data_IF_691557844225
#
_entry.id   IF_691557844225
#
_cell.length_a   1.000
_cell.length_b   1.000
_cell.length_c   1.000
_cell.angle_alpha   90.00
_cell.angle_beta   90.00
_cell.angle_gamma   90.00
#
_symmetry.space_group_name_H-M   'P 1'
#
loop_
_entity.id
_entity.type
_entity.pdbx_description
1 polymer ?
#
# COMPACT_ATOMS: atom_id res chain seq x y z
N UNK A 1 5.12 -2.15 -10.73
CA UNK A 1 4.18 -1.52 -9.88
C UNK A 1 3.57 -0.08 -9.35
N UNK A 2 4.80 0.72 -9.42
CA UNK A 2 4.27 2.38 -10.02
C UNK A 2 3.26 2.49 -10.63
N UNK A 3 3.78 2.09 -11.92
CA UNK A 3 3.13 2.69 -13.06
C UNK A 3 1.09 2.33 -13.02
N UNK A 4 1.21 1.17 -11.98
CA UNK A 4 -0.34 0.38 -11.76
C UNK A 4 -0.60 1.44 -10.53
N UNK A 5 -0.01 1.92 -9.40
CA UNK A 5 -0.22 2.56 -8.71
C UNK A 5 -0.54 4.26 -8.57
N UNK A 6 -0.05 4.37 -10.40
CA UNK A 6 -0.52 5.71 -10.57
C UNK A 6 -1.42 6.04 -11.26
N UNK A 7 -2.10 4.50 -12.35
CA UNK A 7 -3.24 4.80 -12.54
C UNK A 7 -4.08 4.37 -12.17
N UNK A 8 -3.83 3.74 -10.85
CA UNK A 8 -5.22 3.98 -9.47
C UNK A 8 -5.43 5.40 -8.93
N UNK A 9 -4.52 5.78 -8.61
CA UNK A 9 -4.37 7.17 -8.37
C UNK A 9 -5.29 8.23 -9.40
N UNK A 10 -4.69 7.89 -10.39
CA UNK A 10 -5.38 8.84 -11.72
C UNK A 10 -7.10 8.55 -11.89
N UNK A 11 -7.22 7.51 -12.04
CA UNK A 11 -8.82 6.48 -11.66
C UNK A 11 -9.15 7.38 -10.69
N UNK A 12 -9.17 7.45 -9.07
CA UNK A 12 -9.55 7.33 -8.05
C UNK A 12 -9.84 8.77 -7.62
N UNK A 13 -9.31 9.79 -8.27
CA UNK A 13 -9.22 11.32 -8.69
C UNK A 13 -8.35 11.53 -7.12
N UNK A 14 -7.38 11.09 -6.96
CA UNK A 14 -6.91 10.91 -5.54
C UNK A 14 -5.37 12.49 -6.28
N UNK A 15 -6.00 13.18 -4.69
CA UNK A 15 -5.14 14.55 -4.30
C UNK A 15 -3.99 14.19 -3.67
N UNK A 16 -2.52 15.33 -4.03
CA UNK A 16 -1.81 15.57 -3.27
C UNK A 16 -1.94 16.28 -2.28
N UNK A 17 -1.70 16.35 -1.30
CA UNK A 17 -1.61 17.48 0.49
C UNK A 17 -0.01 17.63 1.04
N UNK A 18 0.63 18.38 0.73
CA UNK A 18 1.75 18.75 0.97
C UNK A 18 1.99 19.09 2.75
N UNK A 19 1.79 18.57 3.69
CA UNK A 19 1.62 19.35 4.94
C UNK A 19 3.82 19.84 5.23
N UNK A 20 3.84 21.18 5.65
CA UNK A 20 4.63 21.47 5.80
C UNK A 20 4.75 21.22 7.52
N UNK A 21 4.93 20.03 8.50
CA UNK A 21 5.39 20.41 9.90
C UNK A 21 6.60 21.55 10.25
N UNK A 22 6.52 22.50 11.05
CA UNK A 22 7.09 22.88 11.89
C UNK A 22 8.15 21.67 12.57
N UNK A 23 9.39 21.92 12.47
CA UNK A 23 10.36 21.55 12.83
C UNK A 23 10.45 19.66 12.34
N UNK A 24 10.12 19.30 11.39
CA UNK A 24 10.11 17.76 10.87
C UNK A 24 9.70 17.85 9.20
N UNK A 25 10.64 16.60 8.88
CA UNK A 25 10.35 16.42 7.23
C UNK A 25 9.17 16.69 6.90
N UNK A 26 9.22 17.33 5.29
CA UNK A 26 7.94 17.36 4.62
C UNK A 26 7.31 16.21 4.58
N UNK A 27 5.98 15.79 4.39
CA UNK A 27 4.77 14.66 4.46
C UNK A 27 4.35 14.71 2.96
N UNK A 28 4.18 14.19 1.85
CA UNK A 28 3.23 13.99 1.16
C UNK A 28 2.24 12.72 1.15
N UNK A 29 0.69 13.39 1.55
CA UNK A 29 -0.32 12.64 1.72
C UNK A 29 -1.38 13.11 0.51
N UNK A 30 -1.27 11.48 -0.34
CA UNK A 30 -2.93 11.55 -1.27
C UNK A 30 -4.26 11.46 0.02
N UNK A 31 -5.13 12.06 -0.75
CA UNK A 31 -6.08 12.00 -0.48
C UNK A 31 -7.46 11.57 -1.28
N UNK A 32 -8.07 10.55 -0.89
CA UNK A 32 -9.23 10.33 -1.23
C UNK A 32 -10.34 11.08 -1.63
N UNK A 33 -10.27 12.19 -2.50
CA UNK A 33 -11.88 13.49 -2.27
C UNK A 33 -13.19 12.89 -2.56
N UNK A 34 -13.01 11.77 -3.64
CA UNK A 34 -14.15 10.99 -3.46
C UNK A 34 -15.31 10.42 -2.02
N UNK A 35 -14.57 10.22 -1.65
CA UNK A 35 -14.53 9.56 0.32
C UNK A 35 -14.98 10.67 1.04
N UNK A 36 -15.12 11.82 0.49
CA UNK A 36 -15.14 12.81 1.79
C UNK A 36 -16.60 12.49 2.18
N UNK A 37 -16.61 12.58 3.86
CA UNK A 37 -17.98 12.21 4.52
C UNK A 37 -18.10 12.80 5.69
N UNK A 38 -18.77 13.92 5.46
CA UNK A 38 -18.81 14.69 6.78
C UNK A 38 -18.03 15.70 7.07
N UNK A 39 -17.04 16.36 6.05
CA UNK A 39 -15.82 16.45 6.15
C UNK A 39 -14.69 15.99 6.65
N UNK A 40 -14.93 14.79 6.89
CA UNK A 40 -13.55 14.17 6.93
C UNK A 40 -12.50 14.17 5.74
N UNK A 41 -11.41 13.69 5.62
CA UNK A 41 -10.34 13.73 4.26
C UNK A 41 -10.01 11.79 4.72
N UNK A 42 -10.16 11.35 4.07
CA UNK A 42 -9.38 10.04 3.85
C UNK A 42 -7.98 10.19 3.12
N UNK A 43 -7.19 10.06 4.00
CA UNK A 43 -5.69 9.78 3.64
C UNK A 43 -5.56 8.10 3.01
N UNK A 44 -4.67 7.91 1.72
CA UNK A 44 -4.77 6.66 1.23
C UNK A 44 -3.56 6.82 0.55
N UNK A 45 -2.68 5.76 1.11
CA UNK A 45 -1.37 5.09 0.20
C UNK A 45 -1.38 3.91 -0.38
N UNK A 46 -0.33 3.84 -0.87
CA UNK A 46 -0.21 2.14 -1.66
C UNK A 46 1.41 1.70 -0.95
N UNK A 47 1.95 0.56 -0.19
CA UNK A 47 2.77 0.67 0.57
C UNK A 47 3.66 -0.04 -0.79
N UNK A 48 4.76 1.08 -1.54
CA UNK A 48 5.59 0.71 -2.16
C UNK A 48 7.01 -0.64 -1.68
N UNK A 49 6.81 -0.94 -0.20
CA UNK A 49 7.98 -1.99 0.62
C UNK A 49 6.78 -3.30 -0.15
N UNK A 50 5.84 -3.35 -0.62
CA UNK A 50 5.50 -4.69 -1.67
C UNK A 50 5.92 -4.77 -2.68
N UNK A 51 7.29 -3.49 -3.61
CA UNK A 51 8.19 -3.93 -4.30
C UNK A 51 9.31 -4.60 -4.11
N UNK A 52 9.63 -4.70 -2.76
CA UNK A 52 11.02 -5.13 -2.15
C UNK A 52 10.69 -6.22 -1.79
N UNK A 53 9.61 -6.99 -1.45
CA UNK A 53 8.44 -8.56 -1.30
C UNK A 53 8.06 -9.20 -2.67
N UNK A 54 8.08 -8.75 -3.98
CA UNK A 54 7.85 -8.98 -5.00
C UNK A 54 9.32 -9.38 -5.62
N UNK A 55 9.96 -8.20 -5.53
CA UNK A 55 12.10 -8.59 -5.53
C UNK A 55 12.83 -9.67 -4.77
N UNK A 56 12.05 -10.14 -3.67
CA UNK A 56 12.54 -10.83 -2.87
C UNK A 56 12.41 -12.00 -3.22
N UNK A 57 11.31 -12.43 -3.47
CA UNK A 57 10.67 -13.76 -4.40
C UNK A 57 11.47 -14.11 -5.28
N UNK A 58 11.39 -12.92 -6.18
CA UNK A 58 12.43 -13.56 -7.39
C UNK A 58 13.89 -14.06 -6.81
N UNK A 59 14.30 -13.23 -6.13
CA UNK A 59 15.75 -13.68 -5.84
C UNK A 59 15.35 -15.29 -5.12
N UNK A 60 14.61 -15.65 -4.37
CA UNK A 60 14.69 -16.74 -3.66
C UNK A 60 13.98 -17.62 -4.54
N UNK A 61 13.20 -17.40 -5.45
CA UNK A 61 12.97 -18.27 -6.88
C UNK A 61 14.22 -18.84 -7.51
N UNK A 62 14.85 -17.58 -7.53
CA UNK A 62 16.50 -17.76 -8.73
C UNK A 62 15.80 -17.51 -10.38
N UNK A 63 14.80 -16.92 -10.77
CA UNK A 63 14.19 -16.83 -11.89
C UNK A 63 14.89 -16.76 -12.81
N UNK A 64 14.87 -17.37 -13.79
CA UNK A 64 15.35 -17.29 -14.94
C UNK A 64 14.48 -16.74 -16.14
N UNK A 65 13.34 -16.97 -15.84
CA UNK A 65 12.30 -16.76 -17.10
C UNK A 65 11.17 -15.56 -17.42
N UNK A 66 10.68 -14.98 -17.98
CA UNK A 66 9.95 -14.24 -17.90
C UNK A 66 8.79 -14.75 -17.22
N UNK A 67 8.08 -13.34 -16.77
CA UNK A 67 6.15 -13.66 -16.61
C UNK A 67 6.81 -14.61 -15.06
N UNK A 68 5.78 -14.87 -14.35
CA UNK A 68 5.83 -15.29 -12.94
C UNK A 68 5.22 -16.82 -13.22
N UNK A 69 6.10 -18.05 -12.99
CA UNK A 69 5.11 -19.48 -12.28
C UNK A 69 4.05 -19.27 -11.40
N UNK A 70 3.54 -20.55 -11.70
CA UNK A 70 2.65 -20.61 -10.61
C UNK A 70 3.02 -20.84 -9.19
N UNK A 71 3.98 -21.40 -9.15
CA UNK A 71 4.58 -21.17 -7.58
C UNK A 71 5.27 -19.84 -6.87
N UNK A 72 5.74 -19.17 -7.71
CA UNK A 72 6.23 -17.83 -7.69
C UNK A 72 4.31 -16.81 -7.24
N UNK A 73 3.60 -17.26 -7.83
CA UNK A 73 1.93 -16.51 -7.69
C UNK A 73 1.65 -17.11 -6.35
N UNK A 74 1.92 -18.16 -6.06
CA UNK A 74 1.29 -18.82 -4.63
C UNK A 74 2.12 -18.30 -3.83
N UNK A 75 3.63 -17.99 -3.81
CA UNK A 75 4.34 -17.47 -2.66
C UNK A 75 4.03 -16.34 -2.62
N UNK A 76 3.87 -15.39 -3.86
CA UNK A 76 3.63 -14.04 -3.46
C UNK A 76 2.13 -14.23 -2.99
N UNK A 77 0.79 -14.72 -3.06
CA UNK A 77 -0.32 -14.59 -2.40
C UNK A 77 0.35 -14.81 -1.23
N UNK A 78 1.00 -15.79 -0.44
CA UNK A 78 1.59 -15.81 0.77
C UNK A 78 1.61 -15.20 1.44
N UNK A 79 2.64 -14.33 0.86
CA UNK A 79 3.79 -12.87 1.69
C UNK A 79 2.78 -12.07 1.86
N UNK A 80 1.61 -11.63 0.54
CA UNK A 80 0.86 -10.55 0.61
C UNK A 80 0.07 -11.18 1.77
N UNK A 81 -0.79 -11.88 1.60
CA UNK A 81 -1.22 -12.39 3.06
C UNK A 81 -0.56 -12.44 4.18
N UNK A 82 0.55 -13.00 4.42
CA UNK A 82 1.69 -12.78 5.69
C UNK A 82 1.64 -11.10 6.25
N UNK A 83 1.80 -10.16 4.88
CA UNK A 83 2.11 -9.07 5.49
C UNK A 83 0.47 -8.41 5.01
N UNK A 84 -0.47 -8.65 4.97
CA UNK A 84 -1.79 -8.15 5.76
C UNK A 84 -1.92 -8.16 6.76
N UNK A 85 -2.37 -9.55 7.31
CA UNK A 85 -1.85 -10.13 8.87
C UNK A 85 -1.43 -9.21 9.85
N UNK A 86 0.08 -9.55 9.49
CA UNK A 86 1.32 -8.53 10.51
C UNK A 86 0.83 -6.99 10.70
N UNK A 87 0.55 -6.53 9.55
CA UNK A 87 0.45 -4.89 9.48
C UNK A 87 -1.38 -4.58 10.16
N UNK A 88 -2.15 -5.47 9.93
CA UNK A 88 -3.78 -5.43 10.73
C UNK A 88 -3.13 -5.47 12.64
N UNK A 89 -2.33 -6.74 13.00
CA UNK A 89 -2.05 -6.79 13.91
C UNK A 89 -1.24 -5.49 14.70
N UNK A 90 -0.34 -5.29 13.86
CA UNK A 90 0.17 -3.85 14.72
C UNK A 90 -1.19 -2.36 14.46
N UNK A 91 -1.83 -2.06 13.71
CA UNK A 91 -2.47 -0.93 13.65
C UNK A 91 -3.51 -1.76 14.95
N UNK A 92 -3.74 -2.91 14.93
CA UNK A 92 -4.56 -2.98 16.06
C UNK A 92 -4.46 -2.69 17.80
N UNK A 93 -2.82 -3.10 17.26
CA UNK A 93 -2.02 -2.57 18.65
C UNK A 93 -1.96 -1.89 19.62
N UNK A 94 -1.74 -0.53 18.72
CA UNK A 94 -1.15 0.78 18.68
C UNK A 94 -2.59 1.09 19.00
N UNK A 95 -2.74 2.35 20.11
CA UNK A 95 -3.82 3.16 20.36
C UNK A 95 -3.86 4.60 19.17
N UNK A 96 -2.54 4.95 18.47
CA UNK A 96 -2.84 6.05 17.36
C UNK A 96 -3.31 5.56 16.34
N UNK A 97 -3.32 4.02 15.78
CA UNK A 97 -3.87 3.68 14.73
C UNK A 97 -5.37 2.92 14.27
N UNK A 98 -5.47 2.55 15.75
CA UNK A 98 -6.43 0.98 16.11
C UNK A 98 -8.09 2.32 16.07
N UNK A 99 -8.67 1.88 14.82
CA UNK A 99 -9.77 2.65 14.27
C UNK A 99 -9.95 3.58 13.76
N UNK A 100 -8.49 3.95 13.19
CA UNK A 100 -8.36 5.23 12.25
C UNK A 100 -8.01 4.54 10.80
N UNK A 101 -7.19 3.75 11.31
CA UNK A 101 -6.47 2.88 9.97
C UNK A 101 -7.09 1.99 9.22
N UNK A 102 -7.41 1.87 8.16
CA UNK A 102 -8.19 0.72 7.56
C UNK A 102 -7.43 0.27 6.39
N UNK A 103 -7.31 -1.29 6.25
CA UNK A 103 -6.80 -1.68 5.12
C UNK A 103 -7.62 -2.06 4.20
N UNK A 104 -7.25 -2.01 2.79
CA UNK A 104 -8.23 -2.55 2.03
C UNK A 104 -7.14 -3.91 0.63
N UNK A 105 -7.50 -4.82 -0.02
CA UNK A 105 -6.73 -5.38 -0.80
C UNK A 105 -7.73 -5.36 -2.24
N UNK A 106 -6.69 -4.10 -2.81
CA UNK A 106 -7.51 -3.43 -4.36
C UNK A 106 -6.82 -4.26 -5.53
N UNK A 107 -7.13 -4.54 -6.14
CA UNK A 107 -7.42 -5.31 -7.63
C UNK A 107 -6.46 -3.93 -8.85
N UNK A 108 -4.97 -4.00 -8.59
CA UNK A 108 -4.40 -2.99 -9.66
C UNK A 108 -3.78 -3.52 -10.93
#
# INVERSE_FOLDING_TARGET
>A
MFKKVSAKRLRDGWQRMKVEPKNVRDYDFSIDVSKVENGELHLVDIPFTLNALNKSIELYSKKEHIGKSVKENLLEYREIRNFTKTLQYLINKSSLTKGIVEIEIVNI
#
